data_IF_687578787318
#
_entry.id   IF_687578787318
#
_cell.length_a   1.000
_cell.length_b   1.000
_cell.length_c   1.000
_cell.angle_alpha   90.00
_cell.angle_beta   90.00
_cell.angle_gamma   90.00
#
_symmetry.space_group_name_H-M   'P 1'
#
loop_
_entity.id
_entity.type
_entity.pdbx_description
1 polymer ?
#
# COMPACT_ATOMS: atom_id res chain seq x y z
N UNK A 1 -55.00 25.83 4.12
CA UNK A 1 -54.82 24.33 4.40
C UNK A 1 -55.52 22.78 3.79
N UNK A 2 -55.04 23.23 2.08
CA UNK A 2 -55.87 22.28 1.41
C UNK A 2 -54.44 21.85 0.86
N UNK A 3 -53.68 22.15 0.30
CA UNK A 3 -52.56 21.89 -0.95
C UNK A 3 -51.50 21.00 -0.23
N UNK A 4 -51.49 20.56 1.13
CA UNK A 4 -50.12 19.78 1.81
C UNK A 4 -50.76 18.57 1.87
N UNK A 5 -52.09 17.80 1.81
CA UNK A 5 -52.30 16.50 1.80
C UNK A 5 -51.94 15.37 -0.04
N UNK A 6 -52.20 15.83 -1.12
CA UNK A 6 -51.66 15.18 -2.30
C UNK A 6 -50.51 14.73 -2.71
N UNK A 7 -49.26 15.61 -1.83
CA UNK A 7 -48.20 15.50 -1.96
C UNK A 7 -47.64 13.61 -1.17
N UNK A 8 -48.04 13.76 0.09
CA UNK A 8 -47.93 12.27 1.13
C UNK A 8 -48.13 11.21 0.71
N UNK A 9 -49.54 11.08 -0.41
CA UNK A 9 -50.09 10.05 -1.07
C UNK A 9 -49.28 9.54 -1.78
N UNK A 10 -48.22 10.18 -2.52
CA UNK A 10 -47.29 9.84 -3.97
C UNK A 10 -46.02 9.31 -3.36
N UNK A 11 -45.44 10.19 -2.20
CA UNK A 11 -44.78 9.25 -1.08
C UNK A 11 -44.51 8.08 -0.70
N UNK A 12 -45.83 7.75 -0.55
CA UNK A 12 -46.09 6.51 0.25
C UNK A 12 -46.14 5.48 -0.44
N UNK A 13 -46.54 5.81 -1.48
CA UNK A 13 -46.93 4.71 -2.27
C UNK A 13 -45.61 4.25 -3.05
N UNK A 14 -44.76 5.29 -3.31
CA UNK A 14 -43.04 4.71 -3.95
C UNK A 14 -42.41 3.83 -3.12
N UNK A 15 -42.66 4.45 -1.35
CA UNK A 15 -41.93 3.39 -0.77
C UNK A 15 -42.18 2.26 -0.14
N UNK A 16 -44.05 1.83 -0.50
CA UNK A 16 -43.95 0.43 -0.13
C UNK A 16 -43.71 -0.50 -1.46
N UNK A 17 -44.25 0.34 -2.37
CA UNK A 17 -43.70 -0.22 -3.92
C UNK A 17 -42.11 -0.69 -3.63
N UNK A 18 -41.30 -0.07 -3.44
CA UNK A 18 -39.77 -0.20 -3.09
C UNK A 18 -40.00 -1.30 -2.23
N UNK A 19 -40.31 -1.47 -1.43
CA UNK A 19 -39.94 -2.34 -0.72
C UNK A 19 -41.05 -3.92 -1.37
N UNK A 20 -41.81 -3.83 -1.62
CA UNK A 20 -41.76 -4.98 -2.52
C UNK A 20 -40.93 -5.41 -3.35
N UNK A 21 -40.65 -4.72 -3.87
CA UNK A 21 -39.30 -5.40 -5.14
C UNK A 21 -38.07 -5.81 -4.38
N UNK A 22 -37.57 -5.76 -3.04
CA UNK A 22 -37.00 -6.13 -2.57
C UNK A 22 -36.83 -7.34 -1.85
N UNK A 23 -38.35 -7.98 -1.59
CA UNK A 23 -38.71 -9.24 -1.03
C UNK A 23 -38.20 -10.11 -2.46
N UNK A 24 -38.49 -9.56 -3.62
CA UNK A 24 -38.50 -10.35 -4.83
C UNK A 24 -37.03 -10.93 -5.17
N UNK A 25 -36.33 -9.75 -5.34
CA UNK A 25 -34.66 -9.66 -5.45
C UNK A 25 -34.40 -10.93 -4.13
N UNK A 26 -34.78 -10.84 -2.98
CA UNK A 26 -34.19 -11.99 -1.91
C UNK A 26 -34.34 -13.13 -2.47
N UNK A 27 -35.74 -13.86 -2.76
CA UNK A 27 -36.29 -14.96 -3.43
C UNK A 27 -35.59 -15.59 -4.54
N UNK A 28 -35.11 -14.72 -5.61
CA UNK A 28 -34.42 -15.10 -6.02
C UNK A 28 -32.97 -16.16 -6.44
N UNK A 29 -32.29 -14.94 -5.45
CA UNK A 29 -30.80 -15.65 -5.10
C UNK A 29 -30.90 -16.85 -4.32
N UNK A 30 -32.01 -17.49 -3.99
CA UNK A 30 -31.92 -19.09 -3.04
C UNK A 30 -32.30 -20.14 -4.33
N UNK A 31 -32.57 -19.88 -4.97
CA UNK A 31 -33.54 -21.12 -5.96
C UNK A 31 -32.25 -21.42 -7.09
N UNK A 32 -30.94 -20.93 -7.25
CA UNK A 32 -30.04 -21.22 -8.14
C UNK A 32 -28.96 -22.30 -8.15
N UNK A 33 -28.79 -22.72 -6.47
CA UNK A 33 -28.01 -23.98 -6.27
C UNK A 33 -28.44 -25.18 -6.19
N UNK A 34 -28.80 -25.82 -7.24
CA UNK A 34 -29.15 -27.51 -7.20
C UNK A 34 -29.04 -28.00 -8.48
N UNK A 35 -27.95 -28.77 -8.90
CA UNK A 35 -27.61 -29.50 -10.15
C UNK A 35 -26.55 -29.58 -10.74
N UNK A 36 -25.62 -30.36 -10.61
CA UNK A 36 -25.09 -31.50 -11.14
C UNK A 36 -23.58 -32.15 -11.03
N UNK A 37 -24.24 -33.28 -10.68
CA UNK A 37 -22.83 -34.08 -10.36
C UNK A 37 -22.96 -35.35 -12.17
N UNK A 38 -21.38 -35.26 -12.12
CA UNK A 38 -21.37 -36.64 -13.25
C UNK A 38 -19.89 -37.04 -13.28
N UNK A 39 -19.51 -38.09 -13.06
CA UNK A 39 -18.05 -38.76 -12.80
C UNK A 39 -17.60 -39.19 -13.73
N UNK A 40 -15.90 -39.40 -13.80
CA UNK A 40 -15.33 -40.38 -14.25
C UNK A 40 -13.88 -40.31 -14.48
N UNK A 41 -12.52 -41.02 -13.98
CA UNK A 41 -12.44 -42.11 -13.82
C UNK A 41 -10.67 -41.77 -14.02
N UNK A 42 -10.31 -42.19 -13.12
CA UNK A 42 -8.60 -42.71 -13.06
C UNK A 42 -7.63 -43.29 -14.62
N UNK A 43 -6.93 -43.09 -14.75
CA UNK A 43 -5.63 -43.97 -15.25
C UNK A 43 -4.07 -43.70 -14.27
N UNK A 44 -3.37 -44.25 -14.13
CA UNK A 44 -2.51 -44.32 -13.53
C UNK A 44 -1.68 -45.01 -14.64
N UNK A 45 -0.32 -44.11 -14.55
CA UNK A 45 1.29 -44.77 -15.02
C UNK A 45 2.68 -44.94 -14.41
N UNK A 46 3.52 -45.23 -14.43
CA UNK A 46 4.46 -45.88 -13.43
C UNK A 46 5.77 -45.40 -14.50
N UNK A 47 6.42 -45.27 -14.04
CA UNK A 47 8.31 -45.64 -14.07
C UNK A 47 8.91 -44.71 -14.58
N UNK A 48 10.26 -44.70 -14.07
CA UNK A 48 11.25 -45.52 -13.25
C UNK A 48 12.59 -44.57 -13.50
N UNK A 49 13.19 -44.97 -12.16
CA UNK A 49 14.19 -44.40 -12.15
C UNK A 49 15.61 -44.48 -13.18
N UNK A 50 16.49 -43.82 -13.33
CA UNK A 50 18.04 -44.37 -13.73
C UNK A 50 18.99 -42.90 -13.16
N UNK A 51 19.96 -43.26 -12.15
CA UNK A 51 20.72 -42.49 -11.74
C UNK A 51 22.10 -42.86 -12.78
N UNK A 52 23.10 -41.84 -13.06
CA UNK A 52 24.04 -41.50 -13.21
C UNK A 52 25.23 -40.36 -12.81
N UNK A 53 26.38 -40.67 -12.23
CA UNK A 53 27.16 -40.33 -11.43
C UNK A 53 28.11 -39.81 -12.16
N UNK A 54 28.75 -38.55 -11.78
CA UNK A 54 29.72 -38.24 -13.02
C UNK A 54 30.72 -37.03 -11.98
N UNK A 55 32.56 -37.80 -11.76
CA UNK A 55 33.38 -37.30 -11.32
C UNK A 55 33.65 -35.96 -11.70
N UNK A 56 34.59 -35.34 -10.58
CA UNK A 56 34.72 -33.98 -9.79
C UNK A 56 36.36 -33.90 -10.93
N UNK A 57 36.62 -32.80 -11.21
CA UNK A 57 38.02 -32.38 -11.59
C UNK A 57 38.18 -30.55 -10.92
N UNK A 58 39.28 -31.34 -10.31
CA UNK A 58 39.06 -29.54 -9.33
C UNK A 58 40.62 -28.36 -10.44
N UNK A 59 40.15 -27.74 -10.52
CA UNK A 59 41.21 -26.45 -10.50
C UNK A 59 41.19 -25.52 -9.70
N UNK A 60 42.23 -25.05 -9.40
CA UNK A 60 42.71 -24.17 -8.38
C UNK A 60 42.84 -22.97 -8.90
N UNK A 61 42.72 -21.82 -8.97
CA UNK A 61 42.73 -20.55 -9.24
C UNK A 61 42.93 -19.57 -7.56
N UNK A 62 44.13 -19.16 -7.62
CA UNK A 62 44.77 -18.23 -6.74
C UNK A 62 44.22 -16.68 -6.78
N UNK A 63 43.29 -16.51 -5.91
CA UNK A 63 42.15 -15.62 -5.64
C UNK A 63 43.67 -14.67 -4.58
N UNK A 64 43.59 -13.82 -4.90
CA UNK A 64 44.60 -12.46 -3.78
C UNK A 64 43.32 -11.97 -2.65
N UNK A 65 43.45 -12.59 -1.44
CA UNK A 65 42.78 -12.13 -0.92
C UNK A 65 43.21 -10.40 0.20
N UNK A 66 42.84 -9.33 -0.35
CA UNK A 66 42.64 -8.13 0.19
C UNK A 66 42.33 -8.20 1.60
N UNK A 67 42.94 -8.54 2.56
CA UNK A 67 42.81 -8.07 4.05
C UNK A 67 42.56 -7.21 4.32
N UNK A 68 40.84 -6.85 4.77
CA UNK A 68 40.67 -5.64 5.14
C UNK A 68 41.01 -5.87 6.96
N UNK A 69 41.79 -4.83 7.40
CA UNK A 69 42.59 -4.87 8.36
C UNK A 69 41.31 -4.71 9.52
N UNK A 70 41.48 -4.97 10.19
CA UNK A 70 40.20 -5.02 11.80
C UNK A 70 40.53 -3.96 12.49
N UNK A 71 40.32 -2.54 12.00
CA UNK A 71 40.24 -1.27 12.46
C UNK A 71 39.08 -0.92 13.12
N UNK A 72 38.33 -1.01 13.98
CA UNK A 72 37.17 -0.22 14.92
C UNK A 72 35.81 -0.92 14.36
N UNK A 73 35.56 -2.19 14.63
CA UNK A 73 33.84 -2.18 14.34
C UNK A 73 32.79 -1.47 15.05
N UNK A 74 33.00 -0.44 13.71
CA UNK A 74 31.99 0.51 13.97
C UNK A 74 30.45 -0.43 14.54
N UNK A 75 29.88 0.45 15.88
CA UNK A 75 28.52 -0.18 16.34
C UNK A 75 27.83 0.18 15.32
N UNK A 76 27.28 -0.58 14.33
CA UNK A 76 26.46 0.01 13.47
C UNK A 76 24.94 0.27 14.20
N UNK A 77 24.76 -0.58 15.27
CA UNK A 77 23.32 0.47 16.23
C UNK A 77 23.30 1.50 16.54
N UNK A 78 24.51 2.28 16.89
CA UNK A 78 24.42 3.33 17.05
C UNK A 78 24.60 4.58 15.84
N UNK A 79 24.22 4.12 15.13
CA UNK A 79 24.85 5.07 13.86
C UNK A 79 22.98 5.01 13.21
N UNK A 80 22.94 5.76 12.63
CA UNK A 80 21.70 6.15 11.69
C UNK A 80 22.25 7.24 10.45
N UNK A 81 21.43 6.91 9.26
CA UNK A 81 21.27 7.59 8.32
C UNK A 81 20.37 8.84 7.73
N UNK A 82 21.09 10.21 7.48
CA UNK A 82 20.47 11.50 7.67
C UNK A 82 18.88 11.12 6.47
N UNK A 83 17.95 12.19 6.75
CA UNK A 83 16.95 11.91 6.13
C UNK A 83 17.36 12.38 4.08
N UNK A 84 17.99 13.23 4.16
CA UNK A 84 18.56 14.08 3.21
C UNK A 84 19.54 12.93 2.14
N UNK A 85 20.32 12.06 3.01
CA UNK A 85 21.54 11.04 2.54
C UNK A 85 20.25 9.95 1.86
N UNK A 86 19.30 9.54 2.41
CA UNK A 86 18.27 8.41 1.87
C UNK A 86 17.77 9.14 0.50
N UNK A 87 17.42 9.85 0.72
CA UNK A 87 16.35 10.82 -0.56
C UNK A 87 17.73 10.60 -1.57
N UNK A 88 18.66 11.25 -1.57
CA UNK A 88 20.05 11.57 -2.43
C UNK A 88 20.10 10.08 -2.80
N UNK A 89 20.55 8.96 -2.14
CA UNK A 89 20.71 7.64 -2.72
C UNK A 89 19.71 6.94 -3.05
N UNK A 90 18.68 7.07 -2.91
CA UNK A 90 17.39 6.31 -3.67
C UNK A 90 17.29 7.10 -5.15
N UNK A 91 17.71 8.36 -4.96
CA UNK A 91 17.60 9.24 -6.38
C UNK A 91 19.16 8.76 -7.29
N UNK A 92 19.83 8.31 -6.68
CA UNK A 92 21.00 8.12 -7.45
C UNK A 92 20.50 6.55 -8.21
N UNK A 93 20.35 6.16 -7.48
CA UNK A 93 20.06 5.01 -7.85
C UNK A 93 18.91 4.45 -9.20
N UNK A 94 18.47 5.28 -8.67
CA UNK A 94 17.12 5.49 -10.41
C UNK A 94 17.42 6.02 -11.46
N UNK A 95 18.39 6.84 -10.63
CA UNK A 95 19.03 8.10 -12.15
C UNK A 95 19.96 7.37 -12.97
N UNK A 96 20.38 6.40 -12.18
CA UNK A 96 21.63 5.27 -13.08
C UNK A 96 20.81 4.30 -14.11
N UNK A 97 19.37 4.14 -13.69
CA UNK A 97 18.67 3.87 -14.56
C UNK A 97 17.71 4.47 -15.61
N UNK A 98 18.24 5.65 -15.98
CA UNK A 98 17.06 6.32 -16.79
C UNK A 98 16.06 7.16 -16.32
N UNK A 99 15.75 7.57 -14.88
CA UNK A 99 15.18 8.21 -13.96
C UNK A 99 15.83 10.05 -14.14
N UNK A 100 14.81 10.49 -14.46
CA UNK A 100 14.80 11.85 -13.99
C UNK A 100 15.61 12.48 -12.29
N UNK A 101 16.62 13.54 -12.55
CA UNK A 101 16.97 13.73 -11.06
C UNK A 101 15.86 14.54 -10.38
N UNK A 102 14.46 15.10 -10.87
CA UNK A 102 13.06 15.52 -10.66
C UNK A 102 12.80 14.19 -9.85
N UNK A 103 12.27 12.99 -11.22
CA UNK A 103 11.48 12.03 -10.83
C UNK A 103 12.47 11.04 -9.67
N UNK A 104 13.34 11.35 -9.63
CA UNK A 104 14.51 10.48 -8.95
C UNK A 104 14.20 11.03 -7.22
N UNK A 105 14.28 12.44 -7.19
CA UNK A 105 14.15 13.23 -5.44
C UNK A 105 12.54 12.87 -5.17
N UNK A 106 11.16 12.91 -6.07
CA UNK A 106 10.08 12.57 -6.00
C UNK A 106 10.16 11.44 -5.43
N UNK A 107 10.51 9.98 -5.60
CA UNK A 107 10.36 8.67 -5.23
C UNK A 107 11.25 8.42 -4.18
N UNK A 108 12.76 9.21 -3.94
CA UNK A 108 13.07 9.39 -2.64
C UNK A 108 12.85 9.85 -1.59
N UNK A 109 11.92 10.97 -1.61
CA UNK A 109 11.39 11.63 -0.87
C UNK A 109 9.70 11.12 -0.36
N UNK A 110 9.38 10.40 -1.17
CA UNK A 110 8.37 9.57 -0.85
C UNK A 110 9.07 8.29 0.39
N UNK A 111 9.92 7.12 -0.60
CA UNK A 111 10.52 6.20 0.68
C UNK A 111 11.13 6.44 1.57
N UNK A 112 11.91 7.76 1.86
CA UNK A 112 12.53 8.29 2.50
C UNK A 112 11.33 8.41 3.86
N UNK A 113 9.86 9.00 3.65
CA UNK A 113 8.97 9.68 4.30
C UNK A 113 8.03 8.31 4.74
N UNK A 114 8.41 7.68 3.91
CA UNK A 114 7.51 6.09 4.53
C UNK A 114 8.43 5.44 5.92
N UNK A 115 9.90 5.23 5.54
CA UNK A 115 11.03 4.86 6.96
C UNK A 115 10.66 5.79 7.96
N UNK A 116 10.49 7.14 7.36
CA UNK A 116 9.98 8.32 8.48
C UNK A 116 8.77 7.84 9.55
N UNK A 117 8.43 7.58 8.52
CA UNK A 117 6.85 7.25 9.27
C UNK A 117 6.82 5.96 10.09
N UNK A 118 7.53 5.47 9.83
CA UNK A 118 7.76 3.69 10.42
C UNK A 118 7.50 2.92 9.66
N UNK A 119 7.04 3.06 8.14
CA UNK A 119 6.65 2.31 7.22
C UNK A 119 7.51 2.03 6.44
N UNK A 120 8.72 0.89 6.85
CA UNK A 120 9.73 0.43 6.51
C UNK A 120 9.53 -0.57 5.66
N UNK A 121 8.46 -1.30 5.29
CA UNK A 121 8.10 -2.18 4.34
C UNK A 121 7.65 -1.35 3.05
N UNK A 122 7.35 -0.10 3.14
CA UNK A 122 7.10 0.66 1.87
C UNK A 122 8.35 1.81 1.89
N UNK A 123 9.61 1.57 2.48
CA UNK A 123 10.54 2.55 2.55
C UNK A 123 11.64 2.52 1.57
N UNK A 124 12.89 2.51 1.48
CA UNK A 124 13.82 2.11 0.84
C UNK A 124 13.84 0.88 0.85
N UNK A 125 13.41 -0.12 1.12
CA UNK A 125 13.17 -1.84 0.70
C UNK A 125 12.74 -1.97 -0.35
N UNK A 126 11.92 -0.83 -0.46
CA UNK A 126 10.65 -1.06 -2.24
C UNK A 126 11.85 -0.42 -3.53
N UNK A 127 13.19 0.35 -3.00
CA UNK A 127 13.71 0.87 -4.10
C UNK A 127 14.27 0.15 -5.10
N UNK A 128 15.43 -1.53 -4.64
CA UNK A 128 15.68 -1.91 -5.41
C UNK A 128 14.75 -2.45 -6.71
N UNK A 129 13.25 -2.85 -5.88
CA UNK A 129 12.34 -3.30 -7.02
C UNK A 129 12.15 -2.72 -8.25
N UNK A 130 12.06 -1.12 -7.65
CA UNK A 130 12.20 0.15 -9.18
C UNK A 130 12.79 -0.12 -9.77
N UNK A 131 14.17 -0.48 -9.46
CA UNK A 131 15.24 0.32 -10.12
C UNK A 131 14.99 -0.79 -11.37
N UNK A 132 14.92 -2.16 -10.35
CA UNK A 132 14.71 -3.48 -11.52
C UNK A 132 14.05 -3.56 -12.41
N UNK A 133 12.45 -2.76 -11.88
CA UNK A 133 11.31 -2.77 -12.74
C UNK A 133 11.64 -1.79 -13.81
N UNK A 134 12.11 -0.86 -13.97
CA UNK A 134 12.99 0.16 -14.98
C UNK A 134 13.82 -0.61 -15.96
N UNK A 135 14.90 -1.23 -15.40
CA UNK A 135 15.95 -2.39 -15.83
C UNK A 135 15.26 -3.14 -16.86
N UNK A 136 14.22 -3.69 -16.78
CA UNK A 136 13.72 -4.58 -17.22
C UNK A 136 12.67 -4.30 -18.24
N UNK A 137 12.52 -2.64 -18.39
CA UNK A 137 11.36 -2.37 -19.24
C UNK A 137 10.17 -2.13 -19.04
N UNK A 138 10.02 -2.90 -17.47
CA UNK A 138 8.46 -2.88 -16.96
C UNK A 138 7.68 -1.50 -16.71
N UNK A 139 8.61 -0.83 -16.20
CA UNK A 139 8.67 0.86 -16.18
C UNK A 139 8.46 1.57 -16.65
N UNK A 140 8.28 2.39 -17.38
CA UNK A 140 8.95 3.73 -18.36
C UNK A 140 9.34 4.74 -17.29
N UNK A 141 10.78 5.23 -16.81
CA UNK A 141 11.68 5.79 -15.96
C UNK A 141 11.06 7.62 -16.39
N UNK A 142 10.86 7.63 -17.51
CA UNK A 142 10.33 9.35 -17.99
C UNK A 142 9.12 9.58 -18.41
N UNK A 143 8.30 8.62 -18.33
CA UNK A 143 6.90 8.85 -18.52
C UNK A 143 5.98 9.70 -17.76
N UNK A 144 5.63 10.92 -18.53
CA UNK A 144 4.81 11.84 -17.76
C UNK A 144 3.28 11.97 -17.91
N UNK A 145 2.76 12.11 -16.89
CA UNK A 145 0.87 11.64 -16.91
C UNK A 145 0.60 12.62 -18.20
N UNK A 146 -0.65 12.31 -18.42
CA UNK A 146 -1.61 12.55 -19.61
C UNK A 146 -2.91 13.14 -19.33
N UNK A 147 -3.64 13.90 -19.59
CA UNK A 147 -5.25 14.00 -19.38
C UNK A 147 -5.95 13.31 -20.35
N UNK A 148 -6.58 12.28 -19.99
CA UNK A 148 -7.03 11.62 -21.05
C UNK A 148 -8.75 12.45 -20.81
N UNK A 149 -9.23 12.56 -19.63
CA UNK A 149 -10.54 13.28 -19.94
C UNK A 149 -10.55 14.39 -18.77
N UNK A 150 -11.13 15.73 -19.08
CA UNK A 150 -11.32 16.82 -17.92
C UNK A 150 -12.18 17.32 -17.70
N UNK A 151 -13.46 17.07 -16.72
CA UNK A 151 -14.62 17.45 -16.73
C UNK A 151 -15.33 18.93 -15.46
N UNK A 152 -14.35 19.24 -15.44
CA UNK A 152 -14.66 20.16 -14.11
C UNK A 152 -13.64 19.81 -12.65
N UNK A 153 -14.95 18.92 -12.20
CA UNK A 153 -14.42 18.31 -10.57
C UNK A 153 -13.65 17.30 -10.54
N UNK A 154 -13.58 16.50 -12.22
CA UNK A 154 -12.96 15.29 -12.16
C UNK A 154 -12.38 14.88 -13.30
N UNK A 155 -11.94 14.04 -13.38
CA UNK A 155 -10.33 14.06 -14.52
C UNK A 155 -9.76 12.38 -14.48
N UNK A 156 -9.98 11.81 -15.45
CA UNK A 156 -9.21 10.63 -16.21
C UNK A 156 -7.48 10.71 -16.26
N UNK A 157 -6.67 10.38 -16.13
CA UNK A 157 -5.33 10.52 -16.44
C UNK A 157 -4.83 9.06 -16.73
N UNK A 158 -3.81 9.26 -17.48
CA UNK A 158 -2.67 7.78 -18.04
C UNK A 158 -1.53 8.01 -17.42
N UNK A 159 -1.00 7.16 -16.58
CA UNK A 159 0.28 7.45 -16.14
C UNK A 159 1.49 7.21 -17.06
N UNK A 160 1.00 6.54 -18.63
CA UNK A 160 2.05 5.78 -19.16
C UNK A 160 3.26 5.12 -18.61
N UNK A 161 2.29 4.23 -17.57
CA UNK A 161 3.36 3.30 -17.26
C UNK A 161 4.52 3.80 -16.85
N UNK A 162 4.24 5.52 -16.25
CA UNK A 162 5.44 5.64 -15.88
C UNK A 162 5.75 5.39 -13.87
N UNK A 163 6.26 6.32 -13.29
CA UNK A 163 6.61 5.70 -11.49
C UNK A 163 5.12 6.05 -11.01
N UNK A 164 4.80 5.46 -10.08
CA UNK A 164 3.40 5.40 -9.78
C UNK A 164 3.63 6.78 -8.66
N UNK A 165 5.08 6.63 -8.08
CA UNK A 165 5.30 8.30 -7.26
C UNK A 165 4.82 9.30 -7.72
N UNK A 166 5.78 9.39 -9.22
CA UNK A 166 5.81 10.56 -9.62
C UNK A 166 4.14 10.75 -10.57
N UNK A 167 3.36 9.41 -10.71
CA UNK A 167 2.25 9.86 -11.32
C UNK A 167 1.03 9.87 -10.09
N UNK A 168 1.44 9.42 -8.53
CA UNK A 168 0.43 9.88 -7.53
C UNK A 168 0.55 11.10 -7.53
N UNK A 169 1.30 12.17 -7.45
CA UNK A 169 1.96 13.64 -6.86
C UNK A 169 1.44 14.35 -8.11
N UNK A 170 1.42 14.16 -9.34
CA UNK A 170 0.85 15.27 -10.17
C UNK A 170 -0.77 15.38 -9.85
N UNK A 171 -1.22 13.82 -9.55
CA UNK A 171 -2.94 13.45 -9.59
C UNK A 171 -3.21 14.18 -8.16
N UNK A 172 -2.28 13.80 -7.53
CA UNK A 172 -3.06 14.27 -6.02
C UNK A 172 -2.61 16.41 -6.04
N UNK A 173 -1.80 16.39 -6.74
CA UNK A 173 -1.68 18.26 -6.82
C UNK A 173 -3.14 18.79 -7.97
N UNK A 174 -2.95 17.78 -8.92
CA UNK A 174 -4.57 18.42 -9.81
C UNK A 174 -5.37 18.34 -9.02
N UNK A 175 -5.71 17.38 -8.11
CA UNK A 175 -6.89 17.10 -7.05
C UNK A 175 -7.26 18.30 -6.21
N UNK A 176 -6.16 18.72 -5.61
CA UNK A 176 -6.00 20.06 -4.85
C UNK A 176 -6.33 20.75 -5.59
N UNK A 177 -5.57 21.21 -7.17
CA UNK A 177 -6.19 22.65 -7.49
C UNK A 177 -7.90 22.55 -8.15
N UNK A 178 -8.18 21.15 -8.20
CA UNK A 178 -9.88 21.65 -8.96
C UNK A 178 -10.63 21.42 -7.29
N UNK A 179 -10.38 20.58 -5.97
CA UNK A 179 -11.04 20.95 -5.31
C UNK A 179 -10.86 22.31 -4.68
N UNK A 180 -10.04 23.46 -4.74
CA UNK A 180 -10.18 24.81 -4.75
C UNK A 180 -10.95 25.69 -5.53
N UNK A 181 -11.02 25.00 -6.55
CA UNK A 181 -12.08 25.47 -7.42
C UNK A 181 -13.14 25.30 -7.59
N UNK A 182 -13.46 23.87 -7.03
CA UNK A 182 -15.03 23.37 -7.49
C UNK A 182 -15.65 23.05 -5.86
N UNK A 183 -14.94 22.70 -4.56
CA UNK A 183 -15.22 22.66 -3.39
C UNK A 183 -14.79 21.42 -3.27
N UNK A 184 -14.98 20.95 -4.51
CA UNK A 184 -14.29 19.06 -4.29
C UNK A 184 -13.91 18.51 -5.82
N UNK A 185 -13.26 17.30 -5.62
CA UNK A 185 -12.41 17.09 -6.95
C UNK A 185 -12.12 15.14 -6.56
N UNK A 186 -12.15 14.73 -7.97
CA UNK A 186 -11.90 13.42 -7.99
C UNK A 186 -10.83 13.09 -9.38
N UNK A 187 -10.02 12.16 -8.93
CA UNK A 187 -9.19 11.92 -10.09
C UNK A 187 -9.11 10.19 -10.33
N UNK A 188 -9.08 9.69 -10.73
CA UNK A 188 -8.91 8.38 -11.35
C UNK A 188 -7.44 8.37 -12.06
N UNK A 189 -6.69 7.19 -12.29
CA UNK A 189 -5.44 6.89 -13.24
C UNK A 189 -5.77 5.47 -13.37
N UNK A 190 -4.91 5.49 -14.45
CA UNK A 190 -4.90 3.81 -15.42
C UNK A 190 -3.41 4.24 -15.63
N UNK A 191 -3.19 2.89 -15.94
CA UNK A 191 -1.72 2.56 -16.48
C UNK A 191 -0.33 3.23 -15.78
N UNK A 192 -0.40 3.23 -14.32
CA UNK A 192 0.33 3.32 -13.11
C UNK A 192 1.21 1.93 -12.72
N UNK A 193 1.82 2.23 -11.55
CA UNK A 193 2.82 1.33 -11.27
C UNK A 193 2.53 1.33 -9.37
N UNK A 194 2.99 0.58 -8.54
CA UNK A 194 2.78 1.28 -7.20
C UNK A 194 3.88 2.31 -6.91
N UNK A 195 2.50 3.39 -6.16
CA UNK A 195 2.74 4.06 -5.65
C UNK A 195 3.18 4.66 -3.95
N UNK A 196 3.85 3.93 -3.48
CA UNK A 196 4.52 3.74 -2.64
C UNK A 196 2.85 3.96 -1.04
N UNK A 197 3.31 4.71 0.21
CA UNK A 197 2.53 5.01 1.29
C UNK A 197 1.11 6.17 0.39
N UNK A 198 -0.15 5.35 0.64
CA UNK A 198 -1.06 6.76 0.73
C UNK A 198 -1.53 7.89 1.50
N UNK A 199 -0.85 7.96 2.44
CA UNK A 199 -0.83 8.90 3.63
C UNK A 199 0.27 9.87 3.00
N UNK A 200 1.18 9.73 1.98
CA UNK A 200 1.71 10.54 1.46
C UNK A 200 0.97 11.45 0.86
N UNK A 201 0.11 11.39 -0.02
CA UNK A 201 -0.71 12.19 -0.96
C UNK A 201 -1.80 12.98 -0.38
N UNK A 202 -2.26 12.09 1.12
CA UNK A 202 -3.23 13.07 1.89
C UNK A 202 -2.45 13.70 2.35
N UNK A 203 -1.30 13.36 3.13
CA UNK A 203 -0.82 14.65 3.38
C UNK A 203 -0.23 15.86 2.75
N UNK A 204 -0.49 15.40 1.52
CA UNK A 204 -0.01 16.67 0.33
C UNK A 204 -1.49 17.50 0.80
N UNK A 205 -2.77 17.42 0.34
CA UNK A 205 -4.18 17.85 1.05
C UNK A 205 -4.48 18.26 2.34
N UNK A 206 -3.66 17.95 3.11
CA UNK A 206 -3.78 18.47 4.71
C UNK A 206 -3.21 19.72 5.19
N UNK A 207 -1.48 19.53 3.73
CA UNK A 207 -0.42 21.42 3.93
C UNK A 207 -1.31 21.83 3.40
N UNK A 208 -2.61 21.95 2.53
CA UNK A 208 -3.17 22.48 2.01
C UNK A 208 -4.68 22.94 2.54
N UNK A 209 -4.75 22.83 3.66
CA UNK A 209 -5.48 22.86 4.60
C UNK A 209 -7.48 22.09 4.12
N UNK A 210 -6.87 21.08 3.17
CA UNK A 210 -8.29 20.50 2.49
C UNK A 210 -8.66 18.90 3.30
N UNK A 211 -8.92 18.47 2.97
CA UNK A 211 -9.18 16.78 3.27
C UNK A 211 -9.10 16.38 1.95
N UNK A 212 -7.63 14.93 2.27
CA UNK A 212 -7.54 14.18 1.39
C UNK A 212 -8.24 12.74 1.68
N UNK A 213 -8.30 11.95 0.40
CA UNK A 213 -8.75 10.56 0.25
C UNK A 213 -7.77 10.17 -0.57
N UNK A 214 -7.02 9.15 -0.74
CA UNK A 214 -6.64 8.18 -1.95
C UNK A 214 -6.37 6.48 -1.76
N UNK A 215 -6.78 5.68 -3.09
CA UNK A 215 -6.20 4.33 -2.69
C UNK A 215 -6.27 4.38 -4.03
N UNK A 216 -5.66 2.86 -3.95
CA UNK A 216 -4.98 2.10 -5.42
C UNK A 216 -5.41 0.43 -5.01
N UNK A 217 -6.08 0.02 -6.08
CA UNK A 217 -5.36 -1.22 -6.35
C UNK A 217 -3.88 -1.96 -6.33
N UNK A 218 -3.93 -3.25 -6.08
CA UNK A 218 -2.40 -3.81 -6.22
C UNK A 218 -2.30 -5.18 -6.76
N UNK A 219 -1.46 -5.77 -6.58
CA UNK A 219 -1.47 -7.46 -6.77
C UNK A 219 -2.01 -8.27 -6.27
N UNK A 220 -2.61 -9.28 -6.62
CA UNK A 220 -3.91 -10.34 -5.96
C UNK A 220 -2.84 -10.54 -4.83
N UNK A 221 -3.14 -10.12 -3.37
CA UNK A 221 -2.48 -11.03 -2.49
C UNK A 221 -3.95 -11.49 -1.32
N UNK A 222 -4.72 -10.55 -1.40
CA UNK A 222 -6.00 -11.45 -0.78
C UNK A 222 -6.84 -12.40 -1.04
N UNK A 223 -6.88 -13.30 -0.40
CA UNK A 223 -8.16 -14.17 -0.72
C UNK A 223 -9.87 -13.86 0.10
N UNK A 224 -10.30 -13.25 -1.00
CA UNK A 224 -11.72 -12.90 -0.36
C UNK A 224 -12.30 -13.95 0.64
N UNK A 225 -13.22 -13.53 1.34
CA UNK A 225 -14.15 -14.17 2.42
C UNK A 225 -14.29 -15.24 1.51
N UNK A 226 -14.00 -16.36 2.03
CA UNK A 226 -14.17 -18.27 1.50
C UNK A 226 -14.12 -18.19 0.08
N UNK A 227 -12.82 -17.72 -0.29
CA UNK A 227 -12.15 -18.06 -1.23
C UNK A 227 -10.97 -18.63 -0.80
N UNK A 228 -10.20 -19.82 -1.16
CA UNK A 228 -9.01 -20.29 -1.03
C UNK A 228 -7.95 -19.72 -1.89
N UNK A 229 -8.12 -18.80 -2.72
CA UNK A 229 -7.35 -18.41 -3.90
C UNK A 229 -7.09 -16.65 -3.38
N UNK A 230 -6.30 -16.11 -3.77
CA UNK A 230 -5.92 -14.66 -3.70
C UNK A 230 -6.59 -14.01 -5.52
N UNK A 231 -7.69 -13.21 -4.93
CA UNK A 231 -8.38 -12.45 -6.23
C UNK A 231 -8.04 -11.28 -6.12
N UNK A 232 -7.84 -10.33 -4.63
CA UNK A 232 -7.88 -9.20 -4.92
C UNK A 232 -6.52 -8.53 -4.59
N UNK A 233 -5.93 -7.47 -4.56
CA UNK A 233 -4.90 -6.36 -3.79
C UNK A 233 -4.75 -6.50 -2.28
N UNK A 234 -3.98 -5.71 -1.52
CA UNK A 234 -3.86 -5.33 0.10
C UNK A 234 -4.72 -4.22 -0.23
N UNK A 235 -4.75 -3.33 -1.24
CA UNK A 235 -6.14 -2.36 -1.86
C UNK A 235 -6.06 -1.09 -0.72
N UNK A 236 -4.74 -0.90 -0.38
CA UNK A 236 -4.52 0.65 0.56
C UNK A 236 -5.62 1.45 0.38
N UNK A 237 -6.31 2.25 1.54
CA UNK A 237 -6.62 3.50 1.57
C UNK A 237 -5.98 4.44 2.35
N UNK A 238 -6.62 5.83 2.32
CA UNK A 238 -5.64 6.73 3.23
C UNK A 238 -7.08 7.62 3.40
N UNK A 239 -7.00 8.54 4.76
CA UNK A 239 -8.12 9.73 4.52
C UNK A 239 -7.42 10.33 5.43
N UNK A 240 -7.53 11.57 5.23
CA UNK A 240 -6.89 12.68 6.55
C UNK A 240 -7.12 14.21 6.40
N UNK A 241 -7.10 14.56 7.46
CA UNK A 241 -7.43 16.07 7.64
C UNK A 241 -6.86 16.85 8.68
N UNK A 242 -6.11 17.82 8.53
CA UNK A 242 -5.77 18.84 9.65
C UNK A 242 -6.73 19.45 10.55
N UNK A 243 -6.36 19.46 11.78
CA UNK A 243 -6.91 19.82 12.78
C UNK A 243 -6.04 21.48 13.36
N UNK A 244 -7.11 22.41 14.22
CA UNK A 244 -6.43 23.33 14.70
C UNK A 244 -5.29 22.87 16.18
N UNK A 245 -4.01 23.62 16.24
CA UNK A 245 -2.93 23.72 16.57
C UNK A 245 -2.20 22.88 16.38
N UNK A 246 -2.11 22.38 14.55
CA UNK A 246 -1.28 22.02 14.13
C UNK A 246 -1.68 20.19 14.41
N UNK A 247 -2.43 20.32 15.11
CA UNK A 247 -2.87 18.42 15.20
C UNK A 247 -3.86 17.59 13.70
N UNK A 248 -3.74 16.24 13.78
CA UNK A 248 -4.28 16.31 12.55
C UNK A 248 -4.76 14.54 12.54
N UNK A 249 -5.76 14.26 11.64
CA UNK A 249 -6.33 12.91 11.80
C UNK A 249 -5.97 12.38 10.41
N UNK A 250 -5.08 11.04 10.21
CA UNK A 250 -4.48 10.60 9.22
C UNK A 250 -4.35 9.04 9.09
N UNK A 251 -5.70 8.54 8.68
CA UNK A 251 -5.79 7.32 8.51
C UNK A 251 -4.86 6.71 7.41
N UNK A 252 -4.08 6.16 7.40
CA UNK A 252 -3.81 5.12 5.95
C UNK A 252 -3.37 3.74 6.51
N UNK A 253 -3.93 2.76 5.72
CA UNK A 253 -3.90 1.30 5.87
C UNK A 253 -4.37 0.56 5.00
N UNK A 254 -4.03 -0.56 4.53
CA UNK A 254 -4.63 -2.06 4.17
C UNK A 254 -5.80 -2.50 4.13
N UNK A 255 -6.27 -2.78 3.51
CA UNK A 255 -7.95 -3.63 3.63
C UNK A 255 -7.45 -5.07 3.92
N UNK A 256 -6.28 -5.49 4.01
CA UNK A 256 -5.93 -7.27 4.70
C UNK A 256 -5.90 -6.62 6.16
N UNK A 257 -6.06 -7.97 6.88
CA UNK A 257 -5.65 -7.91 8.29
C UNK A 257 -4.57 -7.57 8.45
N UNK A 258 -3.26 -8.36 7.80
CA UNK A 258 -1.72 -7.79 7.96
C UNK A 258 -1.03 -6.93 6.86
N UNK A 259 -0.05 -6.29 6.75
CA UNK A 259 0.67 -6.23 5.57
C UNK A 259 1.50 -7.80 5.36
N UNK A 260 1.78 -7.90 3.73
CA UNK A 260 2.59 -8.99 3.77
C UNK A 260 4.07 -9.27 4.33
N UNK A 261 4.33 -8.23 4.58
CA UNK A 261 5.71 -8.18 5.59
C UNK A 261 5.79 -7.93 7.23
N UNK A 262 4.50 -8.73 7.51
CA UNK A 262 4.71 -8.99 8.51
C UNK A 262 4.86 -10.58 9.06
N UNK A 263 4.09 -10.85 7.57
CA UNK A 263 4.30 -12.46 7.35
C UNK A 263 5.95 -13.01 7.33
N UNK A 264 6.71 -12.18 6.68
CA UNK A 264 8.03 -12.05 5.63
C UNK A 264 8.34 -11.97 6.86
N UNK A 265 8.35 -10.87 8.27
CA UNK A 265 9.56 -11.08 9.44
C UNK A 265 9.15 -12.18 10.35
N UNK A 266 7.84 -12.70 10.81
CA UNK A 266 7.54 -13.95 11.18
C UNK A 266 8.43 -14.91 10.69
N UNK A 267 8.39 -15.51 9.59
CA UNK A 267 8.71 -16.41 8.64
C UNK A 267 10.84 -16.20 8.79
N UNK A 268 11.06 -15.08 8.90
CA UNK A 268 12.26 -15.36 9.34
C UNK A 268 13.22 -15.15 10.74
N UNK A 269 11.88 -15.12 11.48
CA UNK A 269 12.23 -15.08 13.25
C UNK A 269 11.98 -16.34 13.70
N UNK A 270 11.07 -17.44 12.73
CA UNK A 270 10.74 -18.68 12.98
C UNK A 270 9.42 -18.63 13.81
N UNK A 271 8.97 -17.71 13.64
CA UNK A 271 7.62 -17.38 15.02
C UNK A 271 6.44 -18.11 14.08
N UNK A 272 5.54 -17.92 14.70
CA UNK A 272 4.18 -18.11 14.18
C UNK A 272 3.47 -16.86 14.23
N UNK A 273 2.53 -16.87 12.64
CA UNK A 273 1.52 -15.85 13.19
C UNK A 273 0.06 -16.24 13.52
N UNK A 274 -0.64 -14.86 13.61
CA UNK A 274 -2.06 -15.15 14.50
C UNK A 274 -2.79 -15.83 13.27
N UNK A 275 -3.69 -16.21 13.96
CA UNK A 275 -5.14 -17.08 13.29
C UNK A 275 -5.51 -15.71 12.73
N UNK A 276 -6.18 -15.95 11.54
CA UNK A 276 -6.89 -14.80 10.62
C UNK A 276 -5.94 -13.87 9.78
N UNK A 277 -4.55 -14.57 10.06
CA UNK A 277 -3.55 -13.21 9.09
C UNK A 277 -3.44 -13.75 7.97
N UNK A 278 -3.34 -14.89 7.58
CA UNK A 278 -3.10 -15.80 5.85
C UNK A 278 -3.77 -17.27 5.85
N UNK A 279 -3.91 -17.23 4.72
CA UNK A 279 -4.03 -19.00 4.65
C UNK A 279 -2.93 -19.42 4.21
N UNK A 280 -2.96 -21.38 4.45
CA UNK A 280 -1.86 -21.42 3.80
C UNK A 280 -2.22 -22.44 2.33
N UNK A 281 -0.85 -23.11 2.29
CA UNK A 281 -0.90 -23.52 0.54
C UNK A 281 -2.15 -24.39 0.39
N UNK A 282 -3.05 -25.00 1.38
CA UNK A 282 -3.84 -25.86 1.18
C UNK A 282 -5.25 -25.15 0.96
N UNK A 283 -4.93 -23.64 1.02
CA UNK A 283 -5.91 -22.63 1.27
C UNK A 283 -6.79 -22.72 2.44
N UNK A 284 -6.28 -23.23 3.65
CA UNK A 284 -6.88 -23.08 4.65
C UNK A 284 -6.54 -22.08 5.71
N UNK A 285 -6.96 -21.76 6.91
CA UNK A 285 -6.48 -20.77 7.70
C UNK A 285 -4.98 -21.04 8.62
N UNK A 286 -3.75 -20.53 8.46
CA UNK A 286 -2.88 -21.18 8.66
C UNK A 286 -2.07 -20.12 10.04
N UNK A 287 -1.37 -20.86 11.16
CA UNK A 287 -0.50 -19.90 11.57
C UNK A 287 1.01 -19.90 11.76
N UNK A 288 1.56 -21.04 10.33
CA UNK A 288 2.55 -21.10 10.05
C UNK A 288 3.01 -20.04 9.13
N UNK A 289 4.20 -19.18 9.42
CA UNK A 289 4.45 -18.07 8.76
C UNK A 289 4.76 -18.66 7.31
N UNK A 290 5.52 -19.88 6.99
CA UNK A 290 6.55 -20.25 5.94
C UNK A 290 5.61 -20.81 5.18
N UNK A 291 4.57 -21.55 5.61
CA UNK A 291 3.60 -21.76 4.32
C UNK A 291 2.46 -20.65 3.91
N UNK A 292 2.12 -19.46 4.81
CA UNK A 292 2.04 -18.35 4.76
C UNK A 292 2.33 -17.60 3.59
N UNK A 293 3.60 -17.67 3.84
CA UNK A 293 5.07 -16.91 3.07
C UNK A 293 4.49 -17.58 1.34
N UNK A 294 4.70 -18.76 1.47
CA UNK A 294 4.57 -19.50 0.05
C UNK A 294 3.42 -19.34 -0.43
N UNK A 295 2.53 -19.61 0.10
CA UNK A 295 0.88 -19.36 -0.14
C UNK A 295 0.74 -18.03 -0.98
N UNK A 296 0.84 -16.91 -0.24
CA UNK A 296 1.20 -15.84 -0.48
C UNK A 296 -0.34 -14.74 -0.22
N UNK A 297 -1.34 -15.87 0.57
CA UNK A 297 -2.71 -15.36 0.53
C UNK A 297 -3.13 -14.81 2.30
N UNK A 298 -3.19 -13.12 1.98
CA UNK A 298 -3.40 -12.57 3.60
C UNK A 298 -5.10 -13.06 3.39
N UNK A 299 -5.79 -12.53 4.61
CA UNK A 299 -7.13 -12.43 4.87
C UNK A 299 -7.39 -11.29 4.79
N UNK A 300 -8.70 -11.00 4.76
CA UNK A 300 -8.93 -9.40 4.83
C UNK A 300 -9.06 -9.21 6.13
N UNK A 301 -9.04 -7.37 6.43
CA UNK A 301 -9.36 -7.15 7.83
C UNK A 301 -10.95 -7.66 8.38
N UNK A 302 -10.62 -7.77 9.52
CA UNK A 302 -11.27 -8.58 10.80
C UNK A 302 -10.60 -10.44 10.67
N UNK A 303 -10.18 -10.61 9.88
CA UNK A 303 -9.53 -12.16 9.45
C UNK A 303 -10.29 -13.04 9.38
N UNK A 304 -10.78 -13.66 10.04
CA UNK A 304 -11.90 -15.14 10.20
C UNK A 304 -13.12 -14.12 9.92
N UNK A 305 -14.13 -14.92 9.07
CA UNK A 305 -15.34 -14.36 8.88
C UNK A 305 -15.98 -14.54 10.32
N UNK A 306 -15.88 -14.93 11.51
CA UNK A 306 -16.70 -14.66 12.75
C UNK A 306 -16.01 -13.70 13.34
N UNK A 307 -15.50 -12.70 12.64
CA UNK A 307 -14.90 -11.40 13.14
C UNK A 307 -15.01 -10.33 12.23
N UNK A 308 -16.19 -10.65 11.15
CA UNK A 308 -16.40 -10.16 9.86
C UNK A 308 -15.32 -9.25 9.37
N UNK A 309 -14.89 -10.53 8.83
CA UNK A 309 -13.47 -10.33 7.85
C UNK A 309 -14.57 -9.80 6.15
N UNK A 310 -15.58 -10.26 5.97
CA UNK A 310 -16.14 -9.55 4.70
C UNK A 310 -16.55 -8.54 4.71
N UNK A 311 -16.14 -7.63 5.95
CA UNK A 311 -16.00 -5.97 5.92
C UNK A 311 -14.76 -5.27 5.15
N UNK A 312 -13.56 -6.30 5.41
CA UNK A 312 -12.44 -5.88 4.98
C UNK A 312 -12.47 -6.34 3.43
N UNK A 313 -13.39 -7.50 3.03
CA UNK A 313 -13.25 -7.95 1.50
C UNK A 313 -13.99 -6.88 0.98
N UNK A 314 -15.30 -6.12 1.35
CA UNK A 314 -16.09 -5.28 0.49
C UNK A 314 -14.96 -3.71 0.84
N UNK A 315 -14.54 -3.49 1.55
CA UNK A 315 -13.08 -2.12 1.36
C UNK A 315 -12.53 -2.51 0.85
N UNK A 316 -11.79 -3.87 0.19
CA UNK A 316 -10.98 -3.78 -0.65
C UNK A 316 -11.98 -3.79 -2.19
N UNK A 317 -12.98 -4.25 -2.18
CA UNK A 317 -14.00 -4.34 -3.59
C UNK A 317 -14.12 -3.28 -3.95
N UNK A 318 -14.43 -2.39 -2.41
CA UNK A 318 -14.62 -0.88 -3.45
C UNK A 318 -13.54 -0.18 -3.64
N UNK A 319 -12.23 -0.50 -3.30
CA UNK A 319 -10.91 0.59 -3.96
C UNK A 319 -10.67 -0.33 -5.41
N UNK A 320 -11.37 -1.28 -5.66
CA UNK A 320 -11.20 -1.66 -7.39
C UNK A 320 -12.07 -1.29 -8.18
N UNK A 321 -13.28 -0.53 -7.16
CA UNK A 321 -14.39 0.20 -8.24
C UNK A 321 -13.73 1.52 -7.96
N UNK A 322 -13.41 1.98 -7.48
CA UNK A 322 -12.88 3.70 -7.44
C UNK A 322 -11.49 3.21 -8.50
N UNK A 323 -10.64 2.53 -8.00
CA UNK A 323 -9.33 2.65 -9.04
C UNK A 323 -9.54 1.39 -10.16
N UNK A 324 -9.75 0.42 -10.20
CA UNK A 324 -9.64 -0.44 -11.33
C UNK A 324 -10.91 -0.26 -12.62
N UNK A 325 -11.91 -0.34 -11.89
CA UNK A 325 -13.45 -0.20 -12.54
C UNK A 325 -13.56 1.40 -13.61
N UNK A 326 -13.66 2.11 -12.95
CA UNK A 326 -13.80 3.83 -13.12
C UNK A 326 -12.24 4.12 -14.02
N UNK A 327 -11.23 4.01 -13.67
CA UNK A 327 -10.52 4.17 -14.92
C UNK A 327 -10.04 3.60 -16.17
N UNK A 328 -10.60 2.32 -16.10
CA UNK A 328 -10.17 1.51 -16.91
C UNK A 328 -8.84 0.50 -16.80
N UNK A 329 -8.13 0.50 -15.73
CA UNK A 329 -7.23 -0.31 -15.50
C UNK A 329 -7.21 -1.38 -15.31
N UNK A 330 -6.54 -2.43 -15.31
CA UNK A 330 -6.48 -3.76 -14.67
C UNK A 330 -7.15 -3.94 -13.24
N UNK A 331 -8.12 -4.86 -12.97
CA UNK A 331 -8.33 -4.76 -11.90
C UNK A 331 -8.63 -6.60 -11.42
N UNK A 332 -8.59 -6.52 -10.13
CA UNK A 332 -8.56 -7.96 -8.97
C UNK A 332 -7.84 -8.88 -9.80
N UNK A 333 -7.78 -9.96 -10.18
CA UNK A 333 -7.29 -11.00 -10.67
C UNK A 333 -6.21 -11.02 -11.67
N UNK A 334 -6.60 -9.69 -13.09
CA UNK A 334 -6.26 -9.73 -13.80
C UNK A 334 -4.48 -8.75 -13.83
N UNK A 335 -4.74 -8.15 -12.30
CA UNK A 335 -3.54 -7.19 -12.00
C UNK A 335 -2.89 -8.26 -12.06
N UNK A 336 -1.34 -8.41 -12.63
CA UNK A 336 0.30 -9.22 -12.15
C UNK A 336 0.23 -9.80 -11.24
N UNK A 337 0.96 -10.37 -10.85
CA UNK A 337 1.56 -10.78 -9.64
C UNK A 337 2.82 -9.74 -9.29
N UNK A 338 3.05 -9.32 -8.15
CA UNK A 338 4.17 -8.86 -7.78
C UNK A 338 5.44 -9.63 -8.01
N UNK A 339 5.57 -10.76 -8.40
CA UNK A 339 6.24 -10.99 -8.96
C UNK A 339 6.59 -11.28 -9.82
N UNK A 340 5.83 -11.13 -11.09
CA UNK A 340 5.95 -11.26 -12.47
C UNK A 340 6.68 -9.92 -13.00
N UNK A 341 7.51 -10.57 -13.60
CA UNK A 341 8.38 -9.33 -14.50
C UNK A 341 8.13 -9.45 -15.71
N UNK A 342 7.37 -9.46 -16.55
CA UNK A 342 7.02 -9.85 -17.76
C UNK A 342 6.39 -9.23 -18.75
N UNK A 343 5.10 -8.46 -17.07
CA UNK A 343 4.07 -7.75 -17.76
C UNK A 343 3.85 -6.52 -16.74
N UNK A 344 3.12 -5.70 -17.55
CA UNK A 344 3.09 -4.13 -16.99
C UNK A 344 2.27 -3.99 -15.80
N UNK A 345 2.19 -3.54 -14.50
CA UNK A 345 1.36 -3.28 -13.36
C UNK A 345 -0.16 -2.95 -13.84
N UNK A 346 0.00 -1.60 -14.79
CA UNK A 346 -1.69 -0.98 -15.17
C UNK A 346 -2.20 -0.77 -14.07
N UNK A 347 -1.77 -0.52 -12.70
CA UNK A 347 -2.81 -0.23 -11.74
C UNK A 347 -3.48 0.82 -11.97
N UNK A 348 -4.72 0.91 -10.78
CA UNK A 348 -5.54 2.21 -11.36
C UNK A 348 -5.22 3.09 -9.45
N UNK A 349 -5.60 4.05 -9.73
CA UNK A 349 -5.25 4.97 -8.49
C UNK A 349 -6.81 6.13 -8.32
N UNK A 350 -7.16 6.17 -7.22
CA UNK A 350 -8.21 7.04 -7.09
C UNK A 350 -7.76 8.43 -5.71
N UNK A 351 -7.85 9.53 -6.35
CA UNK A 351 -7.56 10.89 -5.33
C UNK A 351 -8.71 11.46 -5.28
N UNK A 352 -9.39 12.19 -4.42
CA UNK A 352 -10.18 12.59 -3.47
C UNK A 352 -9.79 13.71 -3.46
N UNK A 353 -10.15 15.49 -3.09
CA UNK A 353 -9.99 16.03 -1.91
C UNK A 353 -11.24 17.05 -2.26
N UNK A 354 -11.49 17.70 -1.15
CA UNK A 354 -12.45 18.13 -0.56
C UNK A 354 -11.94 19.57 0.37
N UNK A 355 -12.96 20.78 -0.04
CA UNK A 355 -12.36 22.01 0.25
C UNK A 355 -13.22 21.63 1.81
N UNK A 356 -12.96 21.57 3.47
CA UNK A 356 -14.13 21.83 3.95
C UNK A 356 -15.08 23.21 4.53
N UNK A 357 -14.01 24.27 3.48
CA UNK A 357 -15.19 25.60 4.15
C UNK A 357 -16.07 25.82 2.94
N UNK A 358 -16.53 24.73 1.82
CA UNK A 358 -17.59 24.54 0.52
C UNK A 358 -18.71 24.36 2.08
N UNK A 359 -18.53 23.58 2.46
CA UNK A 359 -19.37 23.01 3.54
C UNK A 359 -19.52 23.66 5.10
N UNK A 360 -19.35 24.42 6.07
CA UNK A 360 -19.39 24.75 6.70
C UNK A 360 -17.92 25.49 7.68
N UNK A 361 -17.69 26.62 8.05
CA UNK A 361 -16.50 27.18 8.95
C UNK A 361 -16.19 26.42 10.64
N UNK A 362 -15.14 26.44 10.62
CA UNK A 362 -14.55 25.57 12.38
C UNK A 362 -14.66 24.55 11.91
N UNK A 363 -14.23 23.59 10.69
CA UNK A 363 -14.28 22.52 10.73
C UNK A 363 -13.12 22.03 11.50
N UNK A 364 -11.87 22.54 11.34
CA UNK A 364 -10.51 22.42 12.02
C UNK A 364 -10.45 22.09 13.28
N UNK A 365 -11.00 23.18 14.27
CA UNK A 365 -11.47 23.39 15.94
C UNK A 365 -12.36 22.22 15.93
N UNK A 366 -13.74 21.94 15.40
CA UNK A 366 -14.37 20.85 15.51
C UNK A 366 -13.95 19.54 15.71
N UNK A 367 -12.85 19.30 15.05
CA UNK A 367 -11.51 17.87 14.29
C UNK A 367 -10.77 18.08 15.70
N UNK A 368 -9.92 19.07 15.84
CA UNK A 368 -8.84 19.06 17.48
C UNK A 368 -10.15 18.77 18.65
N UNK A 369 -11.01 19.26 18.63
CA UNK A 369 -12.11 18.93 19.78
C UNK A 369 -12.41 17.83 19.85
N UNK A 370 -12.13 16.78 19.12
CA UNK A 370 -13.00 15.21 18.56
C UNK A 370 -11.88 14.76 19.20
N UNK A 371 -10.66 14.80 18.55
CA UNK A 371 -9.24 13.93 18.61
C UNK A 371 -9.02 14.48 20.32
N UNK A 372 -8.71 15.34 21.14
CA UNK A 372 -8.41 15.29 22.24
C UNK A 372 -9.73 15.20 23.04
N UNK A 373 -10.69 14.62 22.87
CA UNK A 373 -12.23 14.27 24.11
C UNK A 373 -11.28 12.35 23.84
N UNK A 374 -11.22 12.15 22.25
CA UNK A 374 -11.17 10.60 22.32
C UNK A 374 -9.57 10.08 23.00
N UNK A 375 -8.77 10.91 22.79
CA UNK A 375 -7.44 10.76 23.32
C UNK A 375 -7.78 10.51 25.14
N UNK A 376 -8.50 11.49 25.51
CA UNK A 376 -8.95 11.58 26.80
C UNK A 376 -10.06 10.60 27.72
N UNK A 377 -10.13 9.57 27.01
CA UNK A 377 -11.38 8.54 27.10
C UNK A 377 -10.36 7.91 27.88
N UNK A 378 -10.53 7.18 29.20
CA UNK A 378 -10.16 5.88 30.08
C UNK A 378 -9.90 5.01 29.30
N UNK A 379 -8.15 5.01 28.94
CA UNK A 379 -7.70 3.77 28.27
C UNK A 379 -7.84 2.17 29.40
N UNK A 380 -7.61 1.30 28.57
CA UNK A 380 -6.96 -0.14 29.30
C UNK A 380 -6.07 -0.54 28.95
N UNK A 381 -5.26 -1.02 30.32
CA UNK A 381 -4.19 -1.45 30.42
C UNK A 381 -3.81 -0.42 30.52
N UNK A 382 -3.31 0.95 31.00
CA UNK A 382 -2.66 2.01 31.09
C UNK A 382 -1.43 2.27 30.14
N UNK A 383 -2.29 2.23 29.12
CA UNK A 383 -2.05 2.31 27.56
C UNK A 383 -2.56 3.94 26.53
N UNK A 384 -2.12 4.27 26.61
CA UNK A 384 -3.04 5.78 25.78
C UNK A 384 -3.70 5.46 24.55
N UNK A 385 -4.82 6.48 24.83
CA UNK A 385 -6.07 6.11 23.69
C UNK A 385 -5.52 6.79 22.46
N UNK A 386 -4.68 5.96 20.81
CA UNK A 386 -4.21 6.73 19.78
C UNK A 386 -5.23 7.10 18.89
N UNK A 387 -4.79 8.34 18.19
CA UNK A 387 -5.99 8.22 17.20
C UNK A 387 -4.79 7.95 15.81
N UNK A 388 -5.14 7.51 14.80
CA UNK A 388 -4.87 7.12 13.65
C UNK A 388 -3.93 8.61 13.12
N UNK A 389 -2.66 8.39 13.14
CA UNK A 389 -1.50 9.11 12.60
C UNK A 389 -0.39 9.60 13.99
N UNK A 390 -1.33 8.96 14.86
CA UNK A 390 -0.23 9.57 16.30
C UNK A 390 0.97 8.28 16.29
N UNK A 391 1.32 6.93 15.75
CA UNK A 391 2.41 6.11 15.89
C UNK A 391 3.43 6.71 14.99
N UNK A 392 2.80 7.23 14.06
CA UNK A 392 3.68 7.21 12.45
C UNK A 392 4.46 8.93 13.37
N UNK A 393 3.63 9.82 14.20
CA UNK A 393 3.89 11.30 14.69
C UNK A 393 4.98 10.67 15.45
N UNK A 394 4.59 9.66 16.15
CA UNK A 394 5.78 9.14 17.54
C UNK A 394 7.07 8.49 16.47
N UNK A 395 6.94 7.97 15.42
CA UNK A 395 8.35 7.19 14.82
C UNK A 395 8.55 8.58 14.44
N UNK A 396 8.14 9.68 13.45
CA UNK A 396 8.82 10.79 13.05
C UNK A 396 9.50 11.77 13.79
N UNK A 397 9.42 11.71 15.32
CA UNK A 397 9.70 12.68 16.83
C UNK A 397 11.32 12.05 16.95
N UNK A 398 11.15 10.18 17.54
CA UNK A 398 12.72 9.37 17.40
C UNK A 398 13.18 9.60 16.14
N UNK A 399 12.77 9.65 14.89
CA UNK A 399 13.99 10.11 14.14
C UNK A 399 14.33 11.19 14.33
N UNK A 400 13.83 12.65 14.10
CA UNK A 400 13.98 13.74 14.54
C UNK A 400 15.19 13.58 15.89
N UNK A 401 15.31 13.21 16.62
CA UNK A 401 15.73 12.95 18.13
C UNK A 401 16.92 12.09 17.64
N UNK A 402 16.82 11.44 17.15
CA UNK A 402 18.19 10.31 16.87
C UNK A 402 19.12 11.11 15.65
N UNK A 403 18.33 12.19 14.61
CA UNK A 403 19.20 12.81 13.48
C UNK A 403 19.34 12.10 12.81
N UNK A 404 18.46 11.02 12.57
CA UNK A 404 18.01 10.23 11.14
C UNK A 404 17.31 8.97 11.60
N UNK A 405 17.09 7.90 10.42
CA UNK A 405 16.95 6.78 10.11
C UNK A 405 17.32 5.69 10.52
N UNK A 406 17.44 5.04 11.71
CA UNK A 406 17.92 3.77 12.22
C UNK A 406 17.35 2.68 11.30
N UNK A 407 18.26 1.79 10.66
CA UNK A 407 17.97 0.57 9.67
C UNK A 407 18.93 -0.12 10.14
N UNK A 408 17.78 -1.72 9.81
CA UNK A 408 18.65 -2.76 10.38
C UNK A 408 20.05 -2.88 9.77
N UNK A 409 20.94 -3.93 10.32
CA UNK A 409 22.37 -3.63 9.49
C UNK A 409 22.25 -4.63 8.47
N UNK A 410 21.61 -5.41 8.19
CA UNK A 410 21.62 -6.43 7.01
C UNK A 410 20.71 -5.61 6.08
N UNK A 411 20.18 -4.52 6.09
CA UNK A 411 19.49 -3.68 5.08
C UNK A 411 20.72 -2.43 4.47
N UNK A 412 21.49 -2.03 5.53
CA UNK A 412 22.65 -1.14 5.89
C UNK A 412 23.42 -1.80 4.37
N UNK A 413 23.79 -3.63 4.76
CA UNK A 413 24.64 -4.28 4.21
C UNK A 413 24.03 -4.09 2.85
N UNK A 414 22.30 -5.00 2.70
CA UNK A 414 22.49 -5.12 1.02
C UNK A 414 22.47 -3.46 0.20
N UNK A 415 21.92 -2.29 0.88
CA UNK A 415 22.14 -1.44 0.55
C UNK A 415 23.74 -0.96 -0.18
N UNK A 416 24.53 -1.21 0.32
CA UNK A 416 25.91 -0.95 0.11
C UNK A 416 26.39 -1.85 -0.72
N UNK A 417 25.94 -3.13 -0.92
CA UNK A 417 26.30 -4.13 -1.92
C UNK A 417 25.41 -4.02 -3.47
N UNK A 418 24.67 -3.08 -3.11
CA UNK A 418 23.51 -2.55 -4.16
C UNK A 418 24.35 -1.80 -4.99
N UNK A 419 24.84 -0.48 -4.12
CA UNK A 419 25.38 0.88 -4.53
C UNK A 419 26.47 0.61 -5.30
N UNK A 420 27.14 -0.48 -5.12
CA UNK A 420 28.45 -1.07 -5.42
C UNK A 420 28.36 -1.81 -7.04
N UNK A 421 27.13 -2.72 -7.36
CA UNK A 421 26.88 -3.06 -8.36
C UNK A 421 26.17 -1.85 -9.01
N UNK A 422 26.00 -0.93 -8.52
CA UNK A 422 25.29 0.26 -9.21
C UNK A 422 26.15 1.27 -9.69
N UNK A 423 27.32 1.25 -9.48
CA UNK A 423 28.07 2.19 -9.23
C UNK A 423 27.61 3.73 -8.73
N UNK A 424 27.05 3.54 -7.95
CA UNK A 424 26.47 4.82 -7.10
C UNK A 424 27.39 4.82 -5.45
N UNK A 425 27.47 6.29 -5.20
CA UNK A 425 27.90 6.74 -3.98
C UNK A 425 27.29 5.87 -2.59
N UNK A 426 27.86 4.71 -1.48
CA UNK A 426 26.96 4.17 -1.16
C UNK A 426 26.41 5.47 0.22
N UNK A 427 25.57 4.91 1.34
CA UNK A 427 25.32 5.83 1.72
C UNK A 427 26.12 6.32 3.40
N UNK A 428 25.97 7.66 3.36
CA UNK A 428 27.09 7.72 4.16
C UNK A 428 25.72 7.92 5.91
N UNK A 429 27.11 7.29 6.97
CA UNK A 429 25.61 6.78 8.48
C UNK A 429 26.85 7.84 8.99
N UNK A 430 25.92 8.39 10.12
CA UNK A 430 26.36 9.28 11.43
C UNK A 430 25.78 8.90 12.42
N UNK A 431 26.64 9.46 13.86
CA UNK A 431 26.46 8.66 14.64
C UNK A 431 24.80 9.08 15.21
N UNK A 432 23.94 8.54 15.97
CA UNK A 432 22.94 8.77 16.50
C UNK A 432 23.23 10.20 17.61
N UNK A 433 21.99 11.11 17.61
CA UNK A 433 22.26 12.14 18.87
C UNK A 433 22.39 11.70 19.91
N UNK A 434 23.50 12.03 20.80
CA UNK A 434 22.80 11.42 22.29
C UNK A 434 21.94 11.96 22.62
N UNK A 435 21.27 11.03 23.50
CA UNK A 435 20.09 11.64 24.48
C UNK A 435 20.30 12.00 25.61
N UNK A 436 19.96 13.71 25.53
CA UNK A 436 20.40 14.40 26.94
C UNK A 436 19.06 14.32 28.01
#
# INVERSE_FOLDING_TARGET
MWKLNRNLSSILKTRAXRXLMKFDWMKKMTMSSSSSSSSSSSKSSTSSTSSTSSTSSTSSTSSTSSTWSSSSSTNLSNMVVPKNEVIRFISDCLCKVGTTPEDGYIVGHHLMTSDYCGHFSHGMNRMQAYVLSIKNGITNPSAKPTVVNDFQAVALIDGNNGLGHTIGKYCMELAIDKAKKYGISMITVRGSNHYGICGYYTQMAIEKDLIGFTCSNTSPLMAPTRSKISGLGTNPLSLGMGASGGDKFLLDMATTAVAFGKIELAMRKNESILKGWALGTDGKITTNAQDAFNAGRLMPLGGVEENSSYKGYGLALMVEVLCGILSGSDFGPNIRQWKDRAKVANLGHCFIVINPDAFTTGSKDRLAKLLTQLRNLPPTENKSVLIPGDPEKNSMKLVDREGGITYHPNQLKLCKDFADKMGVKPMQLVPKNRLK
#
